data_IF_211690927414
#
_entry.id   IF_211690927414
#
_cell.length_a   1.000
_cell.length_b   1.000
_cell.length_c   1.000
_cell.angle_alpha   90.00
_cell.angle_beta   90.00
_cell.angle_gamma   90.00
#
_symmetry.space_group_name_H-M   'P 1'
#
loop_
_entity.id
_entity.type
_entity.pdbx_description
1 polymer ?
#
# COMPACT_ATOMS: atom_id res chain seq x y z
N UNK A 1 -6.60 -18.54 -6.69
CA UNK A 1 -6.95 -16.83 -6.86
C UNK A 1 -5.24 -16.15 -6.93
N UNK A 2 -4.93 -15.07 -7.69
CA UNK A 2 -3.55 -14.42 -7.51
C UNK A 2 -4.35 -13.23 -6.90
N UNK A 3 -3.24 -12.48 -5.67
CA UNK A 3 -3.78 -11.25 -5.48
C UNK A 3 -3.06 -10.35 -5.27
N UNK A 4 -2.77 -9.52 -5.95
CA UNK A 4 -1.66 -8.39 -6.20
C UNK A 4 -1.71 -6.90 -5.59
N UNK A 5 -1.03 -6.65 -4.90
CA UNK A 5 -1.13 -5.21 -3.96
C UNK A 5 -0.61 -4.29 -4.71
N UNK A 6 -0.92 -3.01 -5.14
CA UNK A 6 -0.17 -1.90 -5.12
C UNK A 6 -0.39 -0.70 -4.04
N UNK A 7 0.41 -0.22 -3.50
CA UNK A 7 0.66 1.17 -2.77
C UNK A 7 0.58 1.90 -3.96
N UNK A 8 -0.08 2.95 -3.53
CA UNK A 8 -0.40 4.31 -4.10
C UNK A 8 0.84 4.62 -4.38
N UNK A 9 0.89 5.61 -5.02
CA UNK A 9 2.33 6.35 -5.83
C UNK A 9 2.25 7.48 -5.00
N UNK A 10 3.46 8.50 -5.45
CA UNK A 10 4.32 9.31 -4.28
C UNK A 10 3.26 10.35 -4.15
N UNK A 11 2.70 11.15 -2.88
CA UNK A 11 2.01 12.38 -3.26
C UNK A 11 3.60 13.52 -2.57
N UNK A 12 3.29 14.80 -2.52
CA UNK A 12 4.01 15.34 -1.60
C UNK A 12 4.49 14.90 -0.07
N UNK A 13 3.62 14.40 0.66
CA UNK A 13 3.84 14.52 1.69
C UNK A 13 4.38 12.93 1.94
N UNK A 14 4.90 11.67 1.13
CA UNK A 14 5.93 10.93 1.07
C UNK A 14 7.29 11.41 0.77
N UNK A 15 7.09 12.56 -0.21
CA UNK A 15 8.62 12.99 -0.93
C UNK A 15 9.06 13.80 0.60
N UNK A 16 8.34 14.67 1.28
CA UNK A 16 8.78 15.42 2.38
C UNK A 16 9.03 14.37 3.82
N UNK A 17 8.65 13.64 3.61
CA UNK A 17 8.77 12.68 4.83
C UNK A 17 7.79 13.19 6.11
N UNK A 18 6.46 13.24 5.54
CA UNK A 18 5.18 13.57 6.55
C UNK A 18 4.44 12.08 6.61
N UNK A 19 3.80 12.30 7.84
CA UNK A 19 2.90 11.33 8.53
C UNK A 19 1.77 11.74 7.45
N UNK A 20 1.25 10.29 6.63
CA UNK A 20 0.28 10.65 5.98
C UNK A 20 -0.96 9.47 6.15
N UNK A 21 -2.00 9.74 6.72
CA UNK A 21 -3.00 8.99 7.21
C UNK A 21 -4.11 8.75 5.97
N UNK A 22 -5.02 9.32 6.65
CA UNK A 22 -7.13 9.56 5.97
C UNK A 22 -6.92 10.82 4.98
N UNK A 23 -5.77 11.95 5.63
CA UNK A 23 -6.26 13.41 4.81
C UNK A 23 -5.76 12.79 3.55
N UNK A 24 -6.78 13.70 2.48
CA UNK A 24 -6.74 12.96 1.14
C UNK A 24 -6.25 13.95 0.34
N UNK A 25 -4.72 13.85 0.17
CA UNK A 25 -3.89 14.22 -0.86
C UNK A 25 -3.72 13.67 -2.33
N UNK A 26 -3.54 14.47 -3.04
CA UNK A 26 -3.57 13.87 -4.76
C UNK A 26 -1.91 13.42 -5.01
N UNK A 27 -1.71 12.51 -6.06
CA UNK A 27 0.03 12.36 -6.14
C UNK A 27 0.46 13.40 -6.63
N UNK A 28 1.72 13.67 -6.33
CA UNK A 28 2.74 14.85 -7.36
C UNK A 28 2.74 14.28 -8.70
N UNK A 29 4.26 15.22 -8.69
CA UNK A 29 4.55 15.04 -10.46
C UNK A 29 5.04 13.88 -10.55
N UNK A 30 6.26 13.09 -9.35
CA UNK A 30 6.55 12.11 -9.57
C UNK A 30 5.66 10.61 -9.52
N UNK A 31 4.85 10.78 -8.55
CA UNK A 31 3.61 10.17 -8.48
C UNK A 31 2.95 9.79 -9.97
N UNK A 32 2.36 11.03 -10.15
CA UNK A 32 2.39 10.33 -11.66
C UNK A 32 2.84 9.80 -12.60
N UNK A 33 4.13 10.25 -12.65
CA UNK A 33 5.23 9.12 -13.92
C UNK A 33 5.26 7.62 -13.36
N UNK A 34 5.22 7.15 -11.76
CA UNK A 34 5.18 6.17 -11.12
C UNK A 34 3.52 5.23 -11.94
N UNK A 35 2.68 5.97 -11.38
CA UNK A 35 1.50 5.46 -12.30
C UNK A 35 1.13 5.40 -13.68
N UNK A 36 1.24 6.36 -14.72
CA UNK A 36 2.07 5.87 -16.01
C UNK A 36 2.36 4.33 -16.56
N UNK A 37 3.99 4.72 -15.39
CA UNK A 37 5.07 2.97 -15.51
C UNK A 37 4.20 2.06 -15.21
N UNK A 38 3.57 2.12 -13.73
CA UNK A 38 2.15 0.97 -13.59
C UNK A 38 1.06 0.81 -14.44
N UNK A 39 0.80 1.36 -15.34
CA UNK A 39 -0.26 1.47 -16.50
C UNK A 39 0.43 0.34 -17.67
N UNK A 40 1.66 0.93 -18.14
CA UNK A 40 2.62 0.33 -19.05
C UNK A 40 2.77 -1.16 -18.49
N UNK A 41 3.31 -1.58 -17.39
CA UNK A 41 3.63 -2.94 -16.91
C UNK A 41 1.89 -3.71 -16.72
N UNK A 42 1.03 -3.40 -16.36
CA UNK A 42 -0.08 -3.79 -16.15
C UNK A 42 -1.13 -4.02 -17.93
N UNK A 43 -0.82 -3.64 -18.66
CA UNK A 43 -0.86 -3.58 -20.14
C UNK A 43 -0.66 -4.79 -20.51
N UNK A 44 0.40 -5.92 -19.63
CA UNK A 44 0.49 -7.21 -20.03
C UNK A 44 -0.20 -8.05 -19.04
N UNK A 45 -1.01 -7.50 -18.25
CA UNK A 45 -1.18 -8.20 -16.65
C UNK A 45 -2.73 -8.54 -16.64
N UNK A 46 -3.05 -9.80 -16.91
CA UNK A 46 -4.18 -10.17 -16.40
C UNK A 46 -5.30 -9.59 -15.27
N UNK A 47 -6.28 -8.43 -15.14
CA UNK A 47 -6.61 -8.17 -14.12
C UNK A 47 -7.94 -8.31 -14.38
N UNK A 48 -8.87 -9.53 -13.15
CA UNK A 48 -10.50 -9.71 -14.09
C UNK A 48 -11.34 -9.00 -12.78
N UNK A 49 -10.97 -8.45 -11.60
CA UNK A 49 -11.08 -8.09 -10.56
C UNK A 49 -10.21 -6.69 -9.82
N UNK A 50 -10.99 -5.81 -9.59
CA UNK A 50 -9.94 -4.49 -8.54
C UNK A 50 -10.55 -4.00 -7.74
N UNK A 51 -9.90 -3.59 -7.01
CA UNK A 51 -10.83 -2.82 -5.72
C UNK A 51 -9.39 -1.75 -5.27
N UNK A 52 -9.82 -0.70 -4.90
CA UNK A 52 -9.02 0.19 -4.38
C UNK A 52 -9.44 1.18 -3.45
N UNK A 53 -8.24 1.43 -2.46
CA UNK A 53 -8.60 2.71 -1.44
C UNK A 53 -9.62 4.03 -2.36
N UNK A 54 -10.89 4.74 -1.50
CA UNK A 54 -11.93 5.57 -2.23
C UNK A 54 -11.14 7.09 -1.95
N UNK A 55 -9.34 6.74 -1.46
CA UNK A 55 -8.42 8.21 -0.95
C UNK A 55 -7.92 8.54 -2.46
N UNK A 56 -7.76 9.89 -2.88
CA UNK A 56 -7.39 10.30 -4.31
C UNK A 56 -6.01 9.66 -4.47
N UNK A 57 -5.25 9.64 -3.80
CA UNK A 57 -4.17 9.43 -4.40
C UNK A 57 -4.19 7.70 -4.90
N UNK A 58 -4.74 6.65 -4.49
CA UNK A 58 -5.00 5.58 -4.36
C UNK A 58 -5.96 5.55 -5.88
N UNK A 59 -7.14 6.16 -5.89
CA UNK A 59 -7.67 6.74 -7.30
C UNK A 59 -6.94 6.50 -8.36
N UNK A 60 -6.49 8.13 -8.10
CA UNK A 60 -5.55 8.22 -9.60
C UNK A 60 -4.45 7.32 -9.98
N UNK A 61 -3.86 6.57 -8.94
CA UNK A 61 -2.75 4.99 -9.20
C UNK A 61 -3.62 4.36 -10.26
N UNK A 62 -4.82 3.78 -9.77
CA UNK A 62 -5.89 2.79 -10.17
C UNK A 62 -6.03 3.43 -11.90
N UNK A 63 -6.53 4.48 -11.87
CA UNK A 63 -6.73 5.39 -12.97
C UNK A 63 -5.26 5.61 -14.33
N UNK A 64 -4.84 5.25 -13.82
CA UNK A 64 -3.56 5.41 -14.60
C UNK A 64 -3.02 3.98 -15.42
N UNK A 65 -3.47 2.91 -13.93
CA UNK A 65 -3.31 0.87 -14.22
C UNK A 65 -4.47 0.55 -15.24
N UNK A 66 -5.76 1.53 -14.70
CA UNK A 66 -6.97 0.87 -15.96
C UNK A 66 -7.41 2.29 -17.14
N UNK A 67 -6.34 2.91 -17.34
CA UNK A 67 -6.36 3.96 -18.30
C UNK A 67 -7.23 3.53 -19.65
N UNK A 68 -7.38 2.33 -20.11
CA UNK A 68 -7.91 1.72 -21.34
C UNK A 68 -9.61 1.17 -20.62
N UNK A 69 -10.04 0.82 -19.45
CA UNK A 69 -11.71 0.91 -18.27
C UNK A 69 -11.16 -0.45 -18.88
N UNK A 70 -10.08 -1.16 -19.04
CA UNK A 70 -10.42 -2.69 -19.49
C UNK A 70 -11.03 -3.51 -18.60
N UNK A 71 -11.60 -2.88 -16.49
CA UNK A 71 -11.75 -3.59 -15.93
C UNK A 71 -12.54 -2.72 -14.82
N UNK A 72 -13.53 -3.40 -14.06
CA UNK A 72 -14.53 -2.25 -13.08
C UNK A 72 -13.75 -2.09 -12.09
N UNK A 73 -13.47 -1.16 -11.25
CA UNK A 73 -12.97 -1.21 -10.01
C UNK A 73 -14.12 -0.91 -8.98
N UNK A 74 -14.09 -1.57 -7.50
CA UNK A 74 -14.33 -1.17 -6.57
C UNK A 74 -14.19 -0.76 -5.48
N UNK A 75 -14.52 0.21 -4.74
CA UNK A 75 -14.01 1.49 -4.18
C UNK A 75 -14.34 1.26 -3.00
N UNK A 76 -13.52 1.10 -1.76
CA UNK A 76 -14.01 0.59 -0.26
C UNK A 76 -12.94 1.43 0.48
N UNK A 77 -13.71 2.42 1.96
CA UNK A 77 -13.03 2.81 3.29
C UNK A 77 -12.09 1.58 3.71
N UNK A 78 -12.29 0.87 3.49
CA UNK A 78 -11.91 -0.69 4.22
C UNK A 78 -10.10 -0.95 3.68
N UNK A 79 -10.13 -0.27 2.33
CA UNK A 79 -8.58 -0.11 2.26
C UNK A 79 -8.06 1.10 2.39
N UNK A 80 -8.87 2.01 3.39
CA UNK A 80 -7.77 3.61 3.44
C UNK A 80 -6.58 2.97 4.19
N UNK A 81 -5.47 4.03 4.06
CA UNK A 81 -4.60 4.10 5.02
C UNK A 81 -4.75 4.21 6.69
N UNK A 82 -4.00 3.81 7.83
CA UNK A 82 -4.01 4.06 8.80
C UNK A 82 -4.23 5.16 8.81
N UNK A 83 -5.44 5.58 10.20
CA UNK A 83 -5.73 7.03 10.69
C UNK A 83 -4.82 7.14 11.50
N UNK A 84 -4.19 8.13 11.48
CA UNK A 84 -2.90 8.46 11.99
C UNK A 84 -3.13 9.65 12.81
N UNK A 85 -3.86 10.57 12.82
CA UNK A 85 -4.89 11.15 14.09
C UNK A 85 -4.30 12.45 14.06
N UNK A 86 -3.65 13.11 15.46
CA UNK A 86 -2.83 14.07 15.15
C UNK A 86 -1.51 14.39 14.69
N UNK A 87 -1.49 13.10 14.27
CA UNK A 87 0.16 12.94 13.49
C UNK A 87 0.69 13.09 12.05
N UNK A 88 -1.11 13.59 11.35
CA UNK A 88 -1.13 13.64 10.10
C UNK A 88 -0.68 15.07 10.25
N UNK A 89 0.25 15.12 8.57
CA UNK A 89 0.73 16.20 8.19
C UNK A 89 2.39 16.67 9.12
N UNK A 90 2.49 15.72 10.01
CA UNK A 90 3.97 16.57 10.92
C UNK A 90 5.03 15.71 9.99
N UNK A 91 5.81 16.32 10.30
CA UNK A 91 7.47 15.44 9.63
C UNK A 91 7.77 14.67 10.62
N UNK A 92 8.04 13.36 10.10
CA UNK A 92 9.06 11.90 10.58
C UNK A 92 9.99 12.63 12.17
N UNK A 93 10.75 14.12 11.29
CA UNK A 93 11.94 14.56 12.23
C UNK A 93 11.14 15.02 13.57
N UNK A 94 10.10 16.06 13.07
CA UNK A 94 9.16 16.28 14.24
C UNK A 94 8.12 15.48 15.43
N UNK A 95 8.21 14.93 14.59
CA UNK A 95 7.69 13.47 15.45
C UNK A 95 8.73 12.21 16.16
N UNK A 96 9.84 12.36 15.68
CA UNK A 96 11.09 11.77 16.15
C UNK A 96 11.31 12.65 17.44
N UNK A 97 11.25 13.62 17.35
CA UNK A 97 11.83 15.05 18.30
C UNK A 97 11.13 14.73 19.58
N UNK A 98 9.78 15.17 19.27
CA UNK A 98 8.48 15.28 19.93
C UNK A 98 7.76 14.62 20.79
N UNK A 99 7.84 13.37 20.10
CA UNK A 99 6.84 12.01 20.43
C UNK A 99 7.70 11.00 20.38
N UNK A 100 8.91 10.95 21.14
CA UNK A 100 10.08 10.04 20.77
C UNK A 100 9.04 8.73 21.63
N UNK A 101 8.74 8.61 22.75
CA UNK A 101 8.43 8.24 23.75
C UNK A 101 6.94 7.25 23.14
N UNK A 102 6.15 7.92 22.34
CA UNK A 102 4.66 7.52 21.90
C UNK A 102 5.13 6.75 20.65
N UNK A 103 6.25 6.70 19.56
CA UNK A 103 6.75 5.93 18.74
C UNK A 103 7.58 4.89 18.94
N UNK A 104 8.09 4.71 20.19
CA UNK A 104 8.62 3.73 20.86
C UNK A 104 7.81 2.99 20.87
N UNK A 105 6.80 3.34 22.25
CA UNK A 105 5.34 2.20 22.30
C UNK A 105 4.97 2.03 21.57
N UNK A 106 4.88 2.52 20.56
CA UNK A 106 3.91 2.11 19.30
C UNK A 106 4.62 1.04 18.48
N UNK A 107 5.65 1.43 18.40
CA UNK A 107 6.62 0.35 17.07
C UNK A 107 6.80 -0.87 18.35
N UNK A 108 6.56 -1.07 19.61
CA UNK A 108 7.00 -1.87 20.77
C UNK A 108 5.84 -3.21 20.38
N UNK A 109 4.35 -2.00 20.47
CA UNK A 109 2.65 -2.63 20.77
C UNK A 109 2.00 -2.07 19.53
N UNK A 110 2.38 -2.30 18.39
CA UNK A 110 1.35 -1.31 17.18
C UNK A 110 0.26 -1.70 17.17
N UNK A 111 -0.38 -3.11 17.80
CA UNK A 111 -1.27 -4.15 17.96
C UNK A 111 -2.52 -3.14 18.52
N UNK A 112 -2.26 -2.44 19.64
CA UNK A 112 -2.80 -2.10 20.85
C UNK A 112 -2.61 -0.76 21.25
N UNK A 113 -1.78 -0.29 20.81
CA UNK A 113 -1.45 1.13 20.93
C UNK A 113 -2.07 2.09 19.82
N UNK A 114 -3.15 3.13 19.99
CA UNK A 114 -3.66 3.86 19.59
C UNK A 114 -2.88 5.00 19.47
N UNK A 115 -2.86 5.90 18.00
CA UNK A 115 -2.16 7.27 18.04
C UNK A 115 -3.70 8.06 18.66
N UNK A 116 -2.93 9.19 18.96
CA UNK A 116 -3.91 10.14 19.37
C UNK A 116 -5.10 10.73 18.26
N UNK A 117 -6.46 10.12 18.57
CA UNK A 117 -7.42 10.43 18.06
C UNK A 117 -6.90 9.84 16.37
N UNK A 118 -6.63 8.91 16.44
CA UNK A 118 -6.43 7.69 15.20
C UNK A 118 -6.53 6.16 15.32
N UNK A 119 -5.82 5.47 14.38
CA UNK A 119 -6.40 3.80 14.62
C UNK A 119 -5.46 3.18 15.54
N UNK A 120 -5.68 1.58 15.63
CA UNK A 120 -4.50 1.06 15.97
C UNK A 120 -4.05 0.43 14.84
N UNK A 121 -2.61 -0.55 14.83
CA UNK A 121 -2.30 -0.95 12.87
C UNK A 121 -3.00 -2.28 13.70
N UNK A 122 -3.91 -2.73 14.81
CA UNK A 122 -4.29 -4.12 14.89
C UNK A 122 -5.74 -3.75 13.79
N UNK A 123 -6.21 -2.57 14.49
CA UNK A 123 -7.62 -2.29 13.43
C UNK A 123 -7.73 -2.07 11.96
N UNK A 124 -6.15 -1.86 11.49
CA UNK A 124 -6.04 -1.91 10.22
C UNK A 124 -5.75 -2.99 9.96
N UNK A 125 -4.94 -3.89 10.20
CA UNK A 125 -5.12 -5.28 10.07
C UNK A 125 -6.76 -6.03 9.90
N UNK A 126 -7.26 -5.43 10.66
CA UNK A 126 -8.64 -7.01 10.93
C UNK A 126 -9.27 -6.25 9.64
N UNK A 127 -9.50 -4.85 9.13
CA UNK A 127 -10.43 -4.77 8.46
C UNK A 127 -9.94 -4.75 7.07
N UNK A 128 -8.27 -4.92 7.07
CA UNK A 128 -7.80 -5.72 5.60
C UNK A 128 -8.33 -6.58 5.30
N UNK A 129 -7.71 -7.75 6.93
CA UNK A 129 -7.85 -8.95 6.72
C UNK A 129 -9.56 -9.54 6.67
N UNK A 130 -10.49 -9.16 7.21
CA UNK A 130 -11.80 -9.17 6.94
C UNK A 130 -12.09 -9.10 5.47
N UNK A 131 -11.52 -8.11 4.92
CA UNK A 131 -12.10 -7.38 3.49
C UNK A 131 -11.03 -8.86 2.14
N UNK A 132 -9.75 -9.40 2.79
CA UNK A 132 -9.75 -10.10 1.89
C UNK A 132 -9.92 -11.41 1.72
N UNK A 133 -10.57 -11.88 2.86
CA UNK A 133 -12.02 -12.73 3.42
C UNK A 133 -13.28 -12.41 2.53
N UNK A 134 -13.74 -10.96 2.47
CA UNK A 134 -14.89 -11.27 1.87
C UNK A 134 -14.58 -11.45 0.21
N UNK A 135 -13.03 -10.80 -0.03
CA UNK A 135 -13.24 -11.42 -1.56
C UNK A 135 -12.73 -12.58 -1.59
N UNK A 136 -12.23 -13.60 -0.98
CA UNK A 136 -11.44 -15.21 -0.99
C UNK A 136 -13.22 -15.60 -1.01
N UNK A 137 -14.25 -15.45 -0.16
CA UNK A 137 -15.33 -15.77 -0.22
C UNK A 137 -16.58 -15.62 -1.30
N UNK A 138 -16.12 -14.69 -2.09
CA UNK A 138 -17.41 -13.85 -3.08
C UNK A 138 -16.92 -13.85 -4.84
N UNK A 139 -15.47 -14.27 -5.04
CA UNK A 139 -15.04 -14.55 -5.82
C UNK A 139 -14.53 -15.78 -6.57
N UNK A 140 -14.54 -16.09 -7.85
CA UNK A 140 -13.70 -17.28 -8.01
C UNK A 140 -12.47 -17.78 -7.94
N UNK A 141 -12.36 -18.76 -7.04
CA UNK A 141 -10.52 -19.34 -6.63
C UNK A 141 -9.78 -19.42 -7.98
N UNK A 142 -9.69 -19.46 -9.06
CA UNK A 142 -8.64 -19.36 -10.00
C UNK A 142 -8.86 -17.83 -10.93
N UNK A 143 -9.22 -16.83 -9.98
CA UNK A 143 -9.08 -15.50 -10.55
C UNK A 143 -8.26 -14.31 -10.01
N UNK A 144 -7.94 -13.26 -11.42
CA UNK A 144 -7.01 -12.69 -10.53
C UNK A 144 -7.34 -11.32 -10.27
N UNK A 145 -6.98 -10.41 -9.01
CA UNK A 145 -7.43 -9.63 -8.29
C UNK A 145 -5.99 -8.61 -7.68
N UNK A 146 -6.33 -7.29 -7.74
CA UNK A 146 -5.70 -6.02 -7.83
C UNK A 146 -6.23 -5.58 -6.87
N UNK A 147 -5.62 -4.72 -6.20
CA UNK A 147 -5.81 -4.26 -4.79
C UNK A 147 -4.79 -2.70 -4.73
N UNK A 148 -5.36 -1.38 -4.72
CA UNK A 148 -5.00 -0.56 -5.16
C UNK A 148 -4.81 -0.20 -3.48
N UNK A 149 -3.99 0.16 -2.58
CA UNK A 149 -4.26 0.63 -0.90
C UNK A 149 -2.91 1.17 -0.75
N UNK A 150 -2.76 1.07 0.27
CA UNK A 150 -1.54 1.85 1.18
C UNK A 150 -0.63 1.00 1.77
N UNK A 151 0.66 1.64 2.83
CA UNK A 151 1.46 0.85 2.99
C UNK A 151 1.17 0.35 4.64
N UNK A 152 0.45 0.68 5.30
CA UNK A 152 0.60 0.31 6.67
C UNK A 152 -0.91 -1.13 6.42
N UNK A 153 -1.26 -0.70 5.41
CA UNK A 153 -2.73 -1.87 5.23
C UNK A 153 -1.94 -3.31 4.33
N UNK A 154 -1.02 -2.58 3.62
CA UNK A 154 -0.12 -3.95 2.99
C UNK A 154 0.78 -4.40 3.64
N UNK A 155 1.46 -3.75 4.93
CA UNK A 155 2.42 -4.24 5.53
C UNK A 155 1.87 -4.94 6.97
N UNK A 156 0.70 -4.58 7.37
CA UNK A 156 -0.25 -5.41 8.35
C UNK A 156 -0.79 -6.63 7.93
N UNK A 157 -0.81 -6.60 6.51
CA UNK A 157 -2.03 -7.88 5.99
C UNK A 157 -0.43 -8.58 5.70
N UNK A 158 0.50 -8.36 5.12
CA UNK A 158 1.41 -9.10 4.54
C UNK A 158 2.16 -9.75 5.86
N UNK A 159 2.14 -9.24 6.62
CA UNK A 159 2.88 -9.29 8.64
C UNK A 159 2.07 -10.86 8.93
N UNK A 160 0.64 -10.27 8.96
CA UNK A 160 -0.19 -11.21 8.88
C UNK A 160 0.10 -12.79 8.30
N UNK A 161 -0.16 -12.49 6.78
CA UNK A 161 0.13 -13.68 6.10
C UNK A 161 1.51 -14.59 6.23
N UNK A 162 2.74 -13.50 6.52
CA UNK A 162 3.64 -14.14 6.99
C UNK A 162 4.17 -15.00 8.09
N UNK A 163 2.72 -15.03 9.07
CA UNK A 163 2.53 -15.45 10.51
C UNK A 163 3.92 -14.79 11.36
N UNK A 164 4.04 -13.56 11.08
CA UNK A 164 4.63 -12.40 12.32
C UNK A 164 3.74 -11.91 13.18
N UNK A 165 4.13 -11.35 14.00
CA UNK A 165 3.41 -10.02 15.09
C UNK A 165 3.89 -9.10 14.63
N UNK A 166 2.42 -8.27 14.98
CA UNK A 166 2.84 -7.06 14.48
C UNK A 166 3.67 -6.27 14.46
N UNK A 167 4.08 -6.45 15.28
CA UNK A 167 5.48 -5.36 15.84
C UNK A 167 6.68 -5.40 14.52
N UNK A 168 6.48 -6.59 14.22
CA UNK A 168 7.42 -6.57 12.98
C UNK A 168 6.75 -6.16 11.36
N UNK A 169 5.86 -5.07 11.34
CA UNK A 169 5.45 -4.97 10.24
C UNK A 169 6.24 -3.80 9.83
N UNK A 170 7.27 -3.54 9.75
CA UNK A 170 8.41 -2.55 9.47
C UNK A 170 9.46 -3.52 8.34
N UNK A 171 8.95 -4.81 8.74
CA UNK A 171 9.82 -5.49 7.53
C UNK A 171 8.92 -5.89 6.22
N UNK A 172 8.00 -5.28 6.56
CA UNK A 172 6.80 -5.55 5.05
C UNK A 172 6.14 -4.08 4.89
N UNK A 173 7.10 -2.89 5.32
CA UNK A 173 6.98 -1.30 4.64
C UNK A 173 6.99 -1.78 2.46
N UNK A 174 6.25 -0.97 2.09
CA UNK A 174 6.74 -1.05 0.60
C UNK A 174 7.05 0.42 0.09
N UNK A 175 7.76 0.57 -1.18
CA UNK A 175 7.55 2.09 -1.66
C UNK A 175 7.04 2.30 -2.64
N UNK A 176 6.68 3.56 -2.77
CA UNK A 176 5.15 4.05 -3.39
C UNK A 176 5.30 3.76 -4.91
N UNK A 177 3.92 3.05 -5.31
CA UNK A 177 4.17 2.19 -6.14
C UNK A 177 4.85 1.24 -6.54
N UNK A 178 4.84 0.58 -5.19
CA UNK A 178 5.55 -1.09 -5.06
C UNK A 178 4.66 -2.12 -5.34
N UNK A 179 4.73 -3.21 -6.13
CA UNK A 179 3.65 -4.51 -5.91
C UNK A 179 4.38 -5.17 -5.14
N UNK A 180 3.07 -5.98 -4.71
CA UNK A 180 3.32 -7.31 -3.83
C UNK A 180 2.67 -8.29 -4.12
N UNK A 181 2.62 -9.81 -4.58
CA UNK A 181 2.11 -10.51 -5.12
C UNK A 181 1.60 -11.97 -3.80
N UNK A 182 0.22 -12.02 -3.44
CA UNK A 182 -0.19 -12.87 -2.95
C UNK A 182 -0.84 -13.84 -3.56
N UNK A 183 -0.73 -15.78 -3.37
CA UNK A 183 -1.21 -16.49 -3.90
C UNK A 183 -2.39 -17.25 -2.83
N UNK A 184 -3.67 -17.10 -3.01
CA UNK A 184 -4.20 -18.05 -2.31
C UNK A 184 -5.06 -19.35 -2.54
N UNK A 185 -4.62 -20.22 -1.76
CA UNK A 185 -5.32 -21.92 -2.36
C UNK A 185 -5.08 -22.57 -1.24
N UNK A 186 -6.42 -23.39 -1.22
CA UNK A 186 -7.02 -23.91 0.06
C UNK A 186 -6.92 -23.53 0.89
N UNK A 187 -7.54 -21.98 1.28
CA UNK A 187 -7.64 -20.93 1.73
C UNK A 187 -6.24 -20.92 3.13
N UNK A 188 -4.99 -20.96 2.20
CA UNK A 188 -4.18 -20.46 3.22
C UNK A 188 -3.35 -19.92 1.72
N UNK A 189 -3.07 -18.10 2.45
CA UNK A 189 -1.96 -17.47 1.64
C UNK A 189 -0.76 -17.81 1.02
N UNK A 190 -0.35 -17.27 0.64
CA UNK A 190 1.22 -17.10 0.43
C UNK A 190 1.64 -15.85 -0.44
N UNK A 191 3.00 -15.40 0.29
CA UNK A 191 3.29 -14.37 -0.55
C UNK A 191 4.19 -14.99 -1.13
N UNK A 192 4.20 -14.51 -2.60
CA UNK A 192 4.72 -14.86 -3.50
C UNK A 192 5.93 -13.83 -3.73
N UNK A 193 5.83 -12.49 -4.05
CA UNK A 193 6.64 -11.21 -4.77
C UNK A 193 6.67 -9.80 -3.52
N UNK A 194 7.30 -9.58 -3.01
CA UNK A 194 7.43 -8.67 -2.38
C UNK A 194 7.86 -7.35 -2.46
N UNK A 195 7.84 -5.98 -2.12
CA UNK A 195 8.25 -4.51 -3.04
C UNK A 195 8.93 -4.44 -4.12
N UNK A 196 8.49 -5.40 -4.99
CA UNK A 196 8.94 -5.05 -6.39
C UNK A 196 8.64 -3.77 -6.77
N UNK A 197 9.16 -3.31 -7.20
CA UNK A 197 9.68 -1.76 -8.27
C UNK A 197 10.50 -1.74 -9.52
N UNK A 198 10.95 -2.74 -10.01
CA UNK A 198 11.94 -2.66 -11.59
C UNK A 198 11.12 -2.14 -12.50
N UNK A 199 9.66 -2.02 -12.73
CA UNK A 199 8.83 -1.41 -13.93
C UNK A 199 8.68 -0.04 -13.19
N UNK A 200 9.48 0.71 -12.24
CA UNK A 200 9.68 1.92 -12.05
C UNK A 200 11.43 2.12 -12.41
N UNK A 201 12.31 1.44 -12.64
CA UNK A 201 13.24 1.57 -13.00
C UNK A 201 13.53 1.69 -14.78
N UNK A 202 12.37 1.18 -15.30
CA UNK A 202 13.09 1.16 -16.50
C UNK A 202 12.49 2.11 -17.33
N UNK A 203 12.73 3.69 -17.31
CA UNK A 203 12.56 4.69 -18.06
C UNK A 203 13.70 5.60 -17.90
N UNK A 204 14.64 5.34 -16.94
CA UNK A 204 15.82 6.03 -17.22
C UNK A 204 17.30 4.91 -18.04
N UNK A 205 17.01 4.67 -19.15
CA UNK A 205 17.58 4.46 -20.19
C UNK A 205 18.67 5.47 -20.82
N UNK A 206 18.62 6.37 -20.11
CA UNK A 206 19.54 7.91 -20.09
C UNK A 206 20.39 8.26 -19.70
N UNK A 207 19.87 7.77 -17.63
CA UNK A 207 20.64 7.83 -16.76
C UNK A 207 21.99 6.79 -15.99
N UNK A 208 22.49 6.34 -17.36
CA UNK A 208 23.67 5.94 -17.07
C UNK A 208 24.93 6.94 -16.78
N UNK A 209 25.79 6.50 -15.55
CA UNK A 209 26.82 7.60 -15.38
C UNK A 209 26.68 8.38 -14.38
N UNK A 210 25.97 8.59 -13.23
CA UNK A 210 26.20 8.95 -12.00
C UNK A 210 26.17 8.18 -10.99
N UNK A 211 27.43 7.61 -10.19
CA UNK A 211 27.23 7.59 -9.04
C UNK A 211 27.87 6.03 -8.52
N UNK A 212 29.49 5.76 -9.24
CA UNK A 212 30.68 5.31 -8.61
C UNK A 212 31.25 6.29 -8.04
N UNK A 213 31.25 6.72 -6.77
CA UNK A 213 32.55 7.31 -5.54
C UNK A 213 31.99 6.82 -4.18
#
# INVERSE_FOLDING_TARGET
MKITFVRHCETDWNKEERCQGVTDLELNSNGFMQAKKLGVFFNNEQVQYAFCSDLKRAKQTIDNINHDRRFNVTYSEKLREMDQGEFEGLSLSYLRDKYSNELRIWRENPENFRLPKGETLGEVRDRGMNYLKYITENLPQDCTVLIVTHNLVIASILCTIAKKELKFFADFTTASGAISRVNFLNNIFTLEEFDFIDHLKEVDKTAKSAGEY
#
